data_IF_050452009062
#
_entry.id   IF_050452009062
#
_cell.length_a   1.000
_cell.length_b   1.000
_cell.length_c   1.000
_cell.angle_alpha   90.00
_cell.angle_beta   90.00
_cell.angle_gamma   90.00
#
_symmetry.space_group_name_H-M   'P 1'
#
loop_
_entity.id
_entity.type
_entity.pdbx_description
1 polymer ?
#
# COMPACT_ATOMS: atom_id res chain seq x y z
N UNK A 1 -1.91 -27.07 -52.24
CA UNK A 1 -3.22 -26.40 -51.37
C UNK A 1 -2.30 -25.87 -50.27
N UNK A 2 -2.52 -24.56 -50.61
CA UNK A 2 -2.07 -23.65 -49.55
C UNK A 2 -3.35 -23.62 -48.62
N UNK A 3 -2.89 -23.86 -47.12
CA UNK A 3 -4.10 -23.68 -46.16
C UNK A 3 -4.00 -22.27 -45.61
N UNK A 4 -5.32 -21.31 -45.85
CA UNK A 4 -4.96 -19.84 -45.69
C UNK A 4 -5.05 -19.89 -43.92
N UNK A 5 -4.43 -19.40 -43.06
CA UNK A 5 -5.38 -19.26 -41.55
C UNK A 5 -5.53 -17.95 -41.72
N UNK A 6 -6.79 -18.10 -40.93
CA UNK A 6 -7.90 -17.03 -40.53
C UNK A 6 -7.43 -16.38 -39.66
N UNK A 7 -6.86 -15.48 -39.29
CA UNK A 7 -6.37 -14.99 -38.21
C UNK A 7 -8.09 -14.08 -37.60
N UNK A 8 -8.50 -14.44 -35.94
CA UNK A 8 -9.79 -14.40 -36.02
C UNK A 8 -9.52 -12.77 -35.37
N UNK A 9 -10.45 -12.02 -36.24
CA UNK A 9 -10.50 -10.25 -35.96
C UNK A 9 -11.15 -9.98 -34.56
N UNK A 10 -9.62 -9.83 -33.47
CA UNK A 10 -10.65 -9.11 -32.16
C UNK A 10 -11.75 -8.05 -32.22
N UNK A 11 -13.14 -8.62 -32.24
CA UNK A 11 -14.05 -7.60 -31.88
C UNK A 11 -13.86 -6.90 -30.91
N UNK A 12 -13.46 -5.74 -31.20
CA UNK A 12 -13.64 -4.36 -30.04
C UNK A 12 -14.74 -4.48 -29.05
N UNK A 13 -14.50 -5.20 -27.95
CA UNK A 13 -15.76 -4.88 -27.24
C UNK A 13 -16.62 -3.48 -26.70
N UNK A 14 -17.71 -3.46 -26.93
CA UNK A 14 -18.81 -2.35 -26.93
C UNK A 14 -18.75 -2.33 -25.47
N UNK A 15 -18.43 -0.66 -25.40
CA UNK A 15 -18.21 0.08 -24.11
C UNK A 15 -19.42 -0.23 -23.56
N UNK A 16 -19.94 0.06 -21.88
CA UNK A 16 -20.94 0.14 -21.14
C UNK A 16 -20.84 1.65 -21.45
N UNK A 17 -22.22 2.26 -20.65
CA UNK A 17 -22.56 3.96 -20.68
C UNK A 17 -21.58 4.30 -19.51
N UNK A 18 -21.82 3.35 -18.53
CA UNK A 18 -20.70 3.67 -17.23
C UNK A 18 -19.17 3.60 -17.37
N UNK A 19 -18.24 2.85 -18.17
CA UNK A 19 -17.47 2.74 -18.88
C UNK A 19 -17.14 3.85 -19.80
N UNK A 20 -17.98 4.55 -20.37
CA UNK A 20 -17.91 5.77 -21.03
C UNK A 20 -17.83 6.89 -20.33
N UNK A 21 -18.79 7.18 -19.51
CA UNK A 21 -18.46 8.10 -18.18
C UNK A 21 -17.04 8.22 -17.56
N UNK A 22 -17.05 6.64 -16.93
CA UNK A 22 -15.44 6.71 -16.25
C UNK A 22 -14.34 7.48 -16.94
N UNK A 23 -14.50 6.99 -18.60
CA UNK A 23 -13.22 7.12 -19.31
C UNK A 23 -13.18 8.65 -19.61
N UNK A 24 -14.37 9.40 -19.80
CA UNK A 24 -14.35 10.55 -20.04
C UNK A 24 -14.23 11.55 -18.42
N UNK A 25 -14.31 11.60 -17.29
CA UNK A 25 -14.36 11.66 -15.96
C UNK A 25 -12.84 11.59 -15.75
N UNK A 26 -12.22 10.83 -15.95
CA UNK A 26 -10.51 10.32 -15.91
C UNK A 26 -9.72 11.15 -16.42
N UNK A 27 -10.03 11.65 -18.22
CA UNK A 27 -9.43 12.38 -19.43
C UNK A 27 -9.72 13.87 -19.11
N UNK A 28 -10.76 14.08 -18.14
CA UNK A 28 -10.93 15.98 -17.67
C UNK A 28 -9.77 15.46 -16.40
N UNK A 29 -10.01 15.00 -15.71
CA UNK A 29 -9.38 15.17 -14.41
C UNK A 29 -7.60 14.69 -14.49
N UNK A 30 -7.10 14.12 -15.53
CA UNK A 30 -5.43 13.92 -16.34
C UNK A 30 -5.69 15.54 -17.20
N UNK A 31 -6.26 15.97 -17.51
CA UNK A 31 -6.18 16.82 -18.54
C UNK A 31 -6.07 16.49 -19.81
N UNK A 32 -6.28 16.00 -20.24
CA UNK A 32 -5.68 15.08 -21.54
C UNK A 32 -6.61 15.90 -22.80
N UNK A 33 -6.04 16.63 -23.87
CA UNK A 33 -6.33 17.51 -24.69
C UNK A 33 -7.78 16.72 -25.73
N UNK A 34 -9.18 17.96 -25.35
CA UNK A 34 -9.93 17.79 -26.32
C UNK A 34 -9.93 17.10 -27.35
N UNK A 35 -9.65 17.19 -28.46
CA UNK A 35 -9.55 16.96 -29.58
C UNK A 35 -8.65 15.56 -29.44
N UNK A 36 -8.10 15.14 -28.81
CA UNK A 36 -7.77 13.78 -28.44
C UNK A 36 -9.08 12.68 -27.87
N UNK A 37 -9.13 12.93 -26.84
CA UNK A 37 -10.39 12.45 -26.10
C UNK A 37 -11.35 12.47 -27.10
N UNK A 38 -11.92 13.35 -28.17
CA UNK A 38 -13.15 13.51 -29.36
C UNK A 38 -12.56 12.52 -29.92
N UNK A 39 -11.26 12.35 -30.61
CA UNK A 39 -11.06 11.23 -31.45
C UNK A 39 -11.37 9.91 -31.41
N UNK A 40 -10.56 9.61 -29.33
CA UNK A 40 -10.89 8.23 -29.20
C UNK A 40 -12.11 8.39 -29.02
N UNK A 41 -13.61 8.83 -28.81
CA UNK A 41 -14.52 8.85 -28.41
C UNK A 41 -14.85 8.04 -29.94
N UNK A 42 -15.14 8.60 -30.99
CA UNK A 42 -15.21 8.58 -32.07
C UNK A 42 -15.08 6.76 -32.81
N UNK A 43 -14.29 6.22 -32.15
CA UNK A 43 -13.80 5.25 -32.85
C UNK A 43 -14.01 3.78 -31.94
N UNK A 44 -15.18 3.96 -30.80
CA UNK A 44 -15.55 3.17 -29.57
C UNK A 44 -16.94 2.68 -30.04
N UNK A 45 -17.19 1.59 -30.12
CA UNK A 45 -18.82 1.37 -29.81
C UNK A 45 -19.14 1.24 -28.41
N UNK A 46 -20.55 1.37 -28.43
CA UNK A 46 -21.70 1.52 -26.95
C UNK A 46 -22.33 -0.06 -27.05
N UNK A 47 -22.51 -0.53 -26.05
CA UNK A 47 -23.46 -1.71 -25.99
C UNK A 47 -24.56 -1.79 -25.14
N UNK A 48 -25.00 0.24 -24.79
CA UNK A 48 -26.02 0.52 -24.53
C UNK A 48 -26.30 1.80 -25.32
N UNK A 49 -27.82 2.19 -24.79
CA UNK A 49 -28.13 3.42 -25.34
C UNK A 49 -27.55 4.63 -24.74
N UNK A 50 -27.09 5.64 -24.85
CA UNK A 50 -26.58 6.68 -24.60
C UNK A 50 -27.64 7.88 -24.35
N UNK A 51 -27.85 8.54 -22.96
CA UNK A 51 -28.57 9.13 -23.14
C UNK A 51 -28.65 10.97 -22.91
N UNK A 52 -29.19 11.84 -23.61
CA UNK A 52 -28.97 13.19 -23.22
C UNK A 52 -28.49 14.00 -21.73
N UNK A 53 -28.87 13.42 -20.47
CA UNK A 53 -28.97 13.63 -18.81
C UNK A 53 -27.33 13.08 -18.87
N UNK A 54 -26.90 12.02 -19.31
CA UNK A 54 -25.58 11.78 -19.11
C UNK A 54 -24.61 12.36 -19.84
N UNK A 55 -24.85 13.30 -20.97
CA UNK A 55 -24.61 14.10 -21.66
C UNK A 55 -23.61 15.75 -21.04
N UNK A 56 -25.25 16.02 -20.31
CA UNK A 56 -25.05 17.49 -19.37
C UNK A 56 -24.09 17.13 -18.36
N UNK A 57 -24.59 16.11 -17.90
CA UNK A 57 -23.48 15.57 -16.58
C UNK A 57 -22.09 15.86 -16.84
N UNK A 58 -21.88 15.33 -18.06
CA UNK A 58 -20.46 15.21 -18.45
C UNK A 58 -19.73 16.87 -18.47
N UNK A 59 -20.52 17.46 -19.23
CA UNK A 59 -20.48 18.73 -19.21
C UNK A 59 -20.08 19.49 -18.81
N UNK A 60 -20.90 19.29 -17.55
CA UNK A 60 -21.49 20.46 -16.05
C UNK A 60 -20.20 19.59 -15.40
N UNK A 61 -18.89 18.35 -15.39
CA UNK A 61 -17.39 18.26 -15.35
C UNK A 61 -16.94 18.56 -15.89
N UNK A 62 -17.13 19.27 -17.21
CA UNK A 62 -15.81 20.06 -17.66
C UNK A 62 -15.54 19.59 -18.95
N UNK A 63 -16.48 18.82 -19.57
CA UNK A 63 -15.89 17.70 -20.86
C UNK A 63 -15.85 18.90 -21.78
N UNK A 64 -14.52 18.86 -22.73
CA UNK A 64 -14.55 20.04 -23.74
C UNK A 64 -15.49 20.19 -24.94
N UNK A 65 -15.53 21.35 -26.09
CA UNK A 65 -16.37 21.24 -26.99
C UNK A 65 -16.29 20.07 -27.75
N UNK A 66 -15.15 19.32 -28.56
CA UNK A 66 -14.62 18.80 -29.53
C UNK A 66 -15.30 16.68 -28.61
N UNK A 67 -15.05 16.47 -27.19
CA UNK A 67 -15.50 15.70 -26.36
C UNK A 67 -17.16 15.74 -26.61
N UNK A 68 -17.69 17.07 -26.27
CA UNK A 68 -19.40 17.11 -26.71
C UNK A 68 -19.97 16.73 -28.00
N UNK A 69 -19.27 17.19 -28.68
CA UNK A 69 -19.65 16.70 -30.23
C UNK A 69 -19.54 15.39 -30.53
N UNK A 70 -18.59 14.67 -29.84
CA UNK A 70 -18.30 13.49 -30.64
C UNK A 70 -19.31 12.57 -29.39
N UNK A 71 -19.78 12.96 -28.51
CA UNK A 71 -20.81 12.32 -27.47
C UNK A 71 -21.85 12.47 -28.61
N UNK A 72 -22.51 13.86 -28.58
CA UNK A 72 -24.15 13.46 -29.69
C UNK A 72 -23.69 13.21 -30.43
N UNK A 73 -22.72 12.46 -31.16
CA UNK A 73 -22.53 11.41 -32.28
C UNK A 73 -22.85 10.46 -31.93
N UNK A 74 -22.97 9.65 -30.87
CA UNK A 74 -22.43 8.46 -30.12
C UNK A 74 -23.90 8.53 -29.41
N UNK A 75 -24.45 9.33 -29.08
CA UNK A 75 -26.04 9.03 -28.98
C UNK A 75 -26.63 8.81 -30.42
N UNK A 76 -26.64 9.63 -31.24
CA UNK A 76 -27.43 9.46 -32.58
C UNK A 76 -27.21 7.88 -32.79
N UNK A 77 -26.19 7.10 -32.56
CA UNK A 77 -25.23 5.94 -33.08
C UNK A 77 -25.89 4.63 -32.57
N UNK A 78 -26.28 5.17 -30.78
CA UNK A 78 -26.88 3.80 -30.24
C UNK A 78 -27.97 4.21 -29.71
N UNK A 79 -28.82 4.95 -30.41
CA UNK A 79 -30.27 5.09 -30.62
C UNK A 79 -31.30 3.98 -30.63
N UNK A 80 -30.74 2.77 -31.10
CA UNK A 80 -31.33 2.00 -31.46
C UNK A 80 -30.72 0.65 -30.23
N UNK A 81 -30.17 1.04 -29.25
CA UNK A 81 -29.42 -0.03 -28.21
C UNK A 81 -30.53 0.08 -27.10
N UNK A 82 -30.10 -1.19 -26.14
CA UNK A 82 -31.10 -1.16 -24.77
C UNK A 82 -30.59 -0.16 -24.18
N UNK A 83 -31.80 0.85 -23.39
CA UNK A 83 -31.27 1.89 -22.32
C UNK A 83 -30.21 1.36 -21.42
N UNK A 84 -29.50 2.07 -20.80
CA UNK A 84 -28.68 1.87 -19.99
C UNK A 84 -29.10 1.33 -18.46
N UNK A 85 -28.76 0.18 -18.00
CA UNK A 85 -29.33 0.04 -16.74
C UNK A 85 -29.01 0.58 -15.30
N UNK A 86 -29.91 1.51 -15.06
CA UNK A 86 -29.65 2.15 -13.90
C UNK A 86 -28.40 1.58 -12.94
N UNK A 87 -27.46 2.23 -12.33
CA UNK A 87 -26.60 1.64 -11.51
C UNK A 87 -26.97 1.60 -10.62
N UNK A 88 -26.99 0.51 -9.59
CA UNK A 88 -27.55 -0.17 -8.44
C UNK A 88 -27.31 1.27 -7.56
N UNK A 89 -28.03 2.10 -6.82
CA UNK A 89 -28.12 2.72 -6.09
C UNK A 89 -27.25 2.06 -4.71
N UNK A 90 -26.14 1.97 -4.83
CA UNK A 90 -25.60 1.56 -3.30
C UNK A 90 -25.70 2.46 -2.52
N UNK A 91 -26.89 2.26 -1.97
CA UNK A 91 -27.55 2.64 -0.71
C UNK A 91 -25.49 2.58 0.31
N UNK A 92 -25.89 3.72 0.79
CA UNK A 92 -24.50 3.66 1.38
C UNK A 92 -24.47 3.32 3.04
N UNK A 93 -23.69 1.82 3.14
CA UNK A 93 -24.17 1.62 4.43
C UNK A 93 -24.13 1.94 5.81
N UNK A 94 -25.38 2.49 6.55
CA UNK A 94 -25.52 3.38 7.52
C UNK A 94 -24.21 3.33 8.55
N UNK A 95 -23.59 4.57 8.76
CA UNK A 95 -22.68 5.07 9.55
C UNK A 95 -22.36 4.03 10.61
N UNK A 96 -21.74 2.69 11.28
CA UNK A 96 -21.04 2.93 11.92
C UNK A 96 -20.83 3.46 13.17
N UNK A 97 -22.54 3.63 14.50
CA UNK A 97 -21.33 4.29 15.29
C UNK A 97 -20.34 3.79 15.98
N UNK A 98 -19.33 5.17 16.34
CA UNK A 98 -17.97 5.32 16.80
C UNK A 98 -18.75 4.60 18.14
N UNK A 99 -17.58 3.20 18.41
CA UNK A 99 -17.29 2.43 20.33
C UNK A 99 -17.36 3.47 21.22
N UNK A 100 -18.01 3.38 22.31
CA UNK A 100 -17.69 4.42 23.43
C UNK A 100 -16.51 4.89 24.01
N UNK A 101 -15.88 6.18 24.49
CA UNK A 101 -14.81 5.93 25.26
C UNK A 101 -14.12 5.59 26.03
N UNK A 102 -15.25 4.70 26.81
CA UNK A 102 -14.25 3.50 27.53
C UNK A 102 -14.06 2.53 27.31
N UNK A 103 -15.24 1.95 26.23
CA UNK A 103 -14.13 0.90 25.18
C UNK A 103 -13.20 0.83 24.20
N UNK A 104 -13.18 2.10 23.69
CA UNK A 104 -11.66 2.29 23.19
C UNK A 104 -10.58 2.77 23.87
N UNK A 105 -10.53 2.99 25.27
CA UNK A 105 -9.86 3.09 25.63
C UNK A 105 -9.04 1.48 26.22
N UNK A 106 -10.22 0.85 27.14
CA UNK A 106 -9.74 -0.64 26.84
C UNK A 106 -9.27 -1.00 25.77
N UNK A 107 -9.50 -1.26 24.61
CA UNK A 107 -9.38 -1.83 23.65
C UNK A 107 -7.70 -1.29 23.49
N UNK A 108 -7.46 -0.20 23.68
CA UNK A 108 -5.31 0.24 23.53
C UNK A 108 -5.20 -0.33 24.36
N UNK A 109 -5.33 -0.72 25.90
CA UNK A 109 -4.46 -1.10 26.45
C UNK A 109 -4.62 -2.24 26.13
N UNK A 110 -5.52 -3.46 26.06
CA UNK A 110 -5.63 -4.80 25.77
C UNK A 110 -4.29 -5.04 24.20
N UNK A 111 -4.52 -4.31 23.67
CA UNK A 111 -3.69 -4.44 22.35
C UNK A 111 -1.84 -3.50 22.54
N UNK A 112 -2.07 -3.20 23.15
CA UNK A 112 -0.80 -2.28 24.54
C UNK A 112 -0.19 -3.75 25.01
N UNK A 113 -0.57 -4.08 25.50
CA UNK A 113 -0.34 -5.95 26.37
C UNK A 113 0.28 -6.53 25.31
N UNK A 114 -0.82 -7.25 24.87
CA UNK A 114 -0.38 -7.56 23.26
C UNK A 114 1.13 -7.61 22.38
N UNK A 115 1.26 -5.82 22.27
CA UNK A 115 2.26 -5.29 21.06
C UNK A 115 3.82 -5.67 21.73
N UNK A 116 3.49 -5.40 23.57
CA UNK A 116 4.78 -5.38 23.97
C UNK A 116 5.01 -6.97 24.53
N UNK A 117 3.95 -7.42 24.28
CA UNK A 117 4.53 -9.13 24.21
C UNK A 117 4.86 -9.76 22.67
N UNK A 118 4.43 -9.39 21.90
CA UNK A 118 4.48 -9.84 20.43
C UNK A 118 5.86 -10.61 20.28
N UNK A 119 7.08 -10.08 20.36
CA UNK A 119 8.37 -10.73 20.22
C UNK A 119 8.25 -11.82 20.53
N UNK A 120 8.16 -11.68 21.75
CA UNK A 120 7.95 -12.87 22.78
C UNK A 120 7.30 -13.95 22.30
N UNK A 121 6.01 -13.79 22.07
CA UNK A 121 4.99 -14.86 21.53
C UNK A 121 5.42 -15.39 20.34
N UNK A 122 6.32 -14.89 19.44
CA UNK A 122 6.65 -15.65 17.81
C UNK A 122 7.40 -16.29 18.10
N UNK A 123 7.48 -17.76 17.50
CA UNK A 123 8.30 -18.91 17.16
C UNK A 123 9.70 -18.15 16.47
N UNK A 124 10.65 -19.66 16.46
CA UNK A 124 11.75 -19.55 15.91
C UNK A 124 11.48 -20.17 14.50
N UNK A 125 11.85 -18.27 13.10
CA UNK A 125 11.66 -19.26 11.77
C UNK A 125 12.56 -18.25 11.37
N UNK A 126 12.26 -18.78 9.96
CA UNK A 126 12.70 -18.30 8.70
C UNK A 126 12.00 -17.95 7.64
N UNK A 127 12.54 -16.63 7.02
CA UNK A 127 11.58 -16.04 6.06
C UNK A 127 12.60 -15.71 4.77
N UNK A 128 11.93 -14.99 3.27
CA UNK A 128 12.97 -14.81 2.79
C UNK A 128 12.46 -13.41 2.24
N UNK A 129 12.73 -12.29 2.75
CA UNK A 129 12.55 -10.82 2.63
C UNK A 129 13.40 -10.31 1.17
N UNK A 130 12.31 -9.66 0.62
CA UNK A 130 12.67 -9.34 -0.80
C UNK A 130 12.39 -7.69 -0.57
N UNK A 131 13.09 -6.73 -0.82
CA UNK A 131 13.65 -5.10 -0.89
C UNK A 131 13.70 -4.97 -2.34
N UNK A 132 12.30 -4.19 -2.95
CA UNK A 132 12.28 -3.11 -4.08
C UNK A 132 12.62 -1.90 -3.65
N UNK A 133 13.82 -1.62 -4.02
CA UNK A 133 13.82 -0.11 -4.05
C UNK A 133 14.03 0.84 -5.02
N UNK A 134 13.41 2.03 -5.20
CA UNK A 134 13.09 3.23 -6.33
C UNK A 134 13.23 4.39 -5.46
N UNK A 135 14.01 4.94 -6.96
CA UNK A 135 14.36 6.44 -6.91
C UNK A 135 13.42 7.39 -7.37
N UNK A 136 13.58 8.37 -7.38
CA UNK A 136 12.48 9.44 -8.12
C UNK A 136 13.65 11.29 -7.81
N UNK A 137 14.50 11.22 -8.84
CA UNK A 137 15.16 12.44 -8.37
C UNK A 137 14.70 13.84 -8.70
N UNK A 138 13.16 13.37 -9.36
CA UNK A 138 12.15 14.70 -9.67
C UNK A 138 11.59 15.60 -8.55
N UNK A 139 11.28 14.23 -7.69
CA UNK A 139 10.57 14.51 -6.65
C UNK A 139 8.97 14.62 -6.83
N UNK A 140 8.95 14.33 -7.98
CA UNK A 140 6.89 14.13 -8.52
C UNK A 140 6.39 12.71 -8.16
N UNK A 141 7.27 11.98 -7.36
CA UNK A 141 6.80 10.46 -7.84
C UNK A 141 6.79 9.65 -8.61
N UNK A 142 7.60 10.12 -9.87
CA UNK A 142 7.73 9.12 -10.95
C UNK A 142 8.81 7.90 -10.81
N UNK A 143 8.63 7.56 -10.17
CA UNK A 143 9.53 5.94 -9.46
C UNK A 143 9.94 5.49 -10.60
N UNK A 144 11.46 5.35 -10.07
CA UNK A 144 12.32 4.67 -11.15
C UNK A 144 12.93 3.27 -10.45
N UNK A 145 12.52 2.01 -10.88
CA UNK A 145 13.47 1.10 -10.53
C UNK A 145 15.09 0.56 -9.97
N UNK A 146 15.42 0.79 -8.95
CA UNK A 146 17.00 1.14 -8.66
C UNK A 146 17.80 -0.53 -8.38
N UNK A 147 16.93 -1.43 -7.34
CA UNK A 147 17.59 -2.29 -7.87
C UNK A 147 16.54 -3.38 -6.62
N UNK A 148 16.98 -5.01 -6.95
CA UNK A 148 15.84 -6.05 -5.84
C UNK A 148 16.72 -6.48 -5.08
N UNK A 149 16.70 -6.42 -3.37
CA UNK A 149 17.61 -6.74 -2.54
C UNK A 149 16.77 -8.56 -2.27
N UNK A 150 17.33 -10.10 -2.17
CA UNK A 150 16.73 -11.16 -2.06
C UNK A 150 17.91 -11.23 -0.41
N UNK A 151 16.96 -11.38 0.62
CA UNK A 151 17.66 -11.61 2.13
C UNK A 151 17.22 -12.63 2.77
N UNK A 152 17.97 -13.62 2.93
CA UNK A 152 17.16 -14.83 4.32
C UNK A 152 17.58 -14.01 5.59
N UNK A 153 16.12 -13.66 6.32
CA UNK A 153 15.92 -13.24 7.40
C UNK A 153 15.80 -14.38 8.25
N UNK A 154 16.67 -14.49 9.50
CA UNK A 154 16.52 -15.97 10.58
C UNK A 154 15.77 -15.18 11.85
N UNK A 155 14.69 -15.22 12.57
CA UNK A 155 14.35 -15.00 13.49
C UNK A 155 14.41 -16.25 14.78
N UNK A 156 15.30 -15.55 15.80
CA UNK A 156 16.11 -17.01 16.57
C UNK A 156 16.04 -16.12 17.73
N UNK A 157 15.02 -17.06 19.01
CA UNK A 157 15.58 -15.90 20.34
C UNK A 157 15.28 -14.77 20.17
N UNK A 158 14.44 -14.22 19.96
CA UNK A 158 13.97 -13.05 19.41
C UNK A 158 14.77 -11.96 18.96
N UNK A 159 16.34 -12.32 18.36
CA UNK A 159 16.96 -11.95 17.40
C UNK A 159 16.60 -11.92 15.78
N UNK A 160 16.28 -11.14 15.08
CA UNK A 160 16.65 -11.17 13.85
C UNK A 160 18.14 -10.96 13.17
N UNK A 161 18.30 -11.94 12.21
CA UNK A 161 19.78 -11.98 11.62
C UNK A 161 19.01 -11.76 9.90
N UNK A 162 20.05 -11.16 9.35
CA UNK A 162 20.00 -10.52 7.43
C UNK A 162 21.19 -11.08 6.71
N UNK A 163 20.94 -12.00 6.26
CA UNK A 163 21.96 -12.15 5.07
C UNK A 163 21.51 -12.01 3.99
N UNK A 164 22.33 -11.02 3.61
CA UNK A 164 21.97 -11.06 1.74
C UNK A 164 22.27 -11.83 0.88
N UNK A 165 21.56 -12.28 0.15
CA UNK A 165 21.85 -13.93 -1.20
C UNK A 165 21.47 -13.51 -2.27
N UNK A 166 21.22 -11.99 -2.76
CA UNK A 166 20.60 -11.77 -4.00
C UNK A 166 21.17 -10.03 -4.29
N UNK A 167 21.04 -9.42 -5.31
CA UNK A 167 21.30 -8.00 -5.71
C UNK A 167 20.68 -8.53 -7.28
N UNK A 168 19.53 -7.90 -7.36
CA UNK A 168 18.77 -8.16 -8.93
C UNK A 168 19.16 -9.50 -10.17
N UNK A 169 18.71 -10.57 -8.56
CA UNK A 169 18.58 -11.89 -9.39
C UNK A 169 19.91 -12.57 -9.18
N UNK A 170 21.20 -12.17 -8.60
CA UNK A 170 22.43 -12.21 -9.29
C UNK A 170 23.01 -12.74 -7.46
N UNK A 171 23.49 -13.88 -7.26
CA UNK A 171 24.27 -14.36 -6.07
C UNK A 171 25.08 -13.10 -5.78
N UNK A 172 24.90 -13.06 -4.49
CA UNK A 172 26.13 -12.32 -3.67
C UNK A 172 26.86 -12.23 -2.34
N UNK A 173 28.22 -11.97 -2.60
CA UNK A 173 28.48 -12.76 -1.11
C UNK A 173 28.42 -11.32 -0.09
N UNK A 174 27.83 -10.18 -0.39
CA UNK A 174 28.15 -8.38 0.68
C UNK A 174 27.27 -8.58 1.36
N UNK A 175 28.03 -8.10 2.34
CA UNK A 175 26.94 -7.92 3.50
C UNK A 175 26.22 -7.06 3.46
N UNK A 176 24.66 -7.49 3.99
CA UNK A 176 23.31 -6.34 4.78
C UNK A 176 23.68 -5.43 4.89
N UNK A 177 24.28 -4.95 5.81
CA UNK A 177 25.35 -3.85 6.28
C UNK A 177 26.03 -3.18 5.89
N UNK A 178 26.85 -3.39 4.34
CA UNK A 178 27.53 -2.67 3.65
C UNK A 178 26.31 -1.59 2.66
N UNK A 179 25.45 -2.18 2.66
CA UNK A 179 24.69 -1.87 1.32
C UNK A 179 24.35 -0.18 1.47
N UNK A 180 24.18 0.29 0.52
CA UNK A 180 24.13 1.97 0.72
C UNK A 180 22.51 2.07 0.45
N UNK A 181 21.85 2.98 0.60
CA UNK A 181 20.46 4.02 0.79
C UNK A 181 19.81 3.32 2.23
N UNK A 182 18.86 3.31 2.18
CA UNK A 182 17.80 3.03 3.18
C UNK A 182 17.34 1.71 3.77
N UNK A 183 17.85 0.96 4.46
CA UNK A 183 17.21 -0.38 5.54
C UNK A 183 16.19 -0.42 6.01
N UNK A 184 16.16 -1.67 6.13
CA UNK A 184 14.82 -1.31 7.07
C UNK A 184 15.07 -2.62 7.85
N UNK A 185 14.54 -2.70 9.26
CA UNK A 185 15.05 -3.97 10.78
C UNK A 185 14.19 -3.42 11.53
N UNK A 186 13.76 -4.58 12.13
CA UNK A 186 13.15 -4.59 13.41
C UNK A 186 11.56 -4.74 13.01
N UNK A 187 11.08 -5.42 12.00
CA UNK A 187 9.44 -5.94 11.92
C UNK A 187 8.78 -6.73 12.65
N UNK A 188 9.62 -7.49 13.16
CA UNK A 188 9.20 -8.20 14.24
C UNK A 188 8.85 -8.15 15.85
N UNK A 189 8.75 -6.69 15.65
CA UNK A 189 8.31 -6.31 17.28
C UNK A 189 8.68 -5.01 18.03
N UNK A 190 9.76 -4.22 16.81
CA UNK A 190 10.47 -3.42 17.70
C UNK A 190 9.28 -1.80 17.69
N UNK A 191 9.06 -2.09 16.31
CA UNK A 191 8.03 -0.84 16.20
C UNK A 191 6.86 -0.80 16.77
N UNK A 192 6.39 -2.18 17.38
CA UNK A 192 5.18 -2.30 18.15
C UNK A 192 5.46 -2.16 19.34
N UNK A 193 7.11 -2.18 19.78
CA UNK A 193 7.38 -2.17 21.45
C UNK A 193 7.26 -0.51 21.32
N UNK A 194 7.86 0.14 20.75
CA UNK A 194 8.30 1.40 20.46
C UNK A 194 6.83 1.84 20.93
N UNK A 195 5.92 1.88 20.46
CA UNK A 195 4.80 2.42 20.30
C UNK A 195 4.17 2.41 21.59
N UNK A 196 3.98 1.20 22.11
CA UNK A 196 3.14 1.19 22.97
C UNK A 196 4.13 1.05 24.22
N UNK A 197 5.51 1.43 24.30
CA UNK A 197 6.29 1.75 25.63
C UNK A 197 5.72 2.49 26.86
N UNK A 198 5.29 2.00 27.39
CA UNK A 198 4.98 3.23 29.22
C UNK A 198 5.40 4.44 28.35
N UNK A 199 7.01 4.15 28.55
CA UNK A 199 8.07 5.67 28.70
C UNK A 199 7.74 6.46 27.39
N UNK A 200 7.12 6.11 26.03
CA UNK A 200 7.51 6.79 25.18
C UNK A 200 5.81 7.99 25.52
N UNK A 201 5.35 7.51 26.36
CA UNK A 201 3.95 8.66 26.65
C UNK A 201 2.96 8.56 25.50
N UNK A 202 2.77 7.92 24.43
CA UNK A 202 2.33 7.72 23.55
C UNK A 202 0.98 7.88 23.61
N UNK A 203 0.33 9.07 22.97
CA UNK A 203 -1.49 9.52 23.13
C UNK A 203 -2.02 8.62 22.08
N UNK A 204 -2.71 8.19 22.62
CA UNK A 204 -3.79 7.56 21.51
C UNK A 204 -5.23 7.99 21.05
N UNK A 205 -6.05 8.42 19.84
CA UNK A 205 -7.11 8.53 19.76
C UNK A 205 -7.82 8.40 18.93
N UNK A 206 -9.06 7.30 19.03
CA UNK A 206 -9.72 6.99 17.92
C UNK A 206 -10.12 7.79 16.74
N UNK A 207 -10.11 7.05 15.97
CA UNK A 207 -10.75 8.39 14.83
C UNK A 207 -12.01 7.93 13.63
N UNK A 208 -11.72 6.54 13.70
CA UNK A 208 -13.12 6.05 12.47
C UNK A 208 -13.10 4.39 12.21
N UNK A 209 -13.98 3.79 12.08
CA UNK A 209 -13.69 2.70 11.00
C UNK A 209 -13.18 2.53 9.70
N UNK A 210 -12.47 1.38 9.88
CA UNK A 210 -11.98 1.29 8.44
C UNK A 210 -12.36 -0.49 8.48
N UNK A 211 -11.17 -0.34 7.01
CA UNK A 211 -11.76 -1.52 6.08
C UNK A 211 -10.47 -2.13 5.72
N UNK A 212 -9.68 -3.47 6.32
CA UNK A 212 -8.49 -3.70 5.77
C UNK A 212 -9.14 -5.36 5.00
N UNK A 213 -8.46 -5.89 3.92
CA UNK A 213 -8.62 -6.87 3.76
C UNK A 213 -9.53 -7.82 3.93
N UNK A 214 -11.00 -6.85 3.54
CA UNK A 214 -12.49 -7.17 4.22
C UNK A 214 -12.84 -7.73 5.81
N UNK A 215 -11.53 -6.87 6.35
CA UNK A 215 -12.07 -6.81 7.88
C UNK A 215 -12.34 -5.78 8.24
N UNK A 216 -13.42 -5.62 9.00
CA UNK A 216 -13.55 -4.06 10.14
C UNK A 216 -12.29 -3.86 10.81
N UNK A 217 -11.85 -2.58 10.80
CA UNK A 217 -11.12 -2.36 12.04
C UNK A 217 -11.41 -1.45 12.45
N UNK A 218 -10.72 -0.85 13.67
CA UNK A 218 -10.58 0.51 14.51
C UNK A 218 -9.21 0.84 14.12
N UNK A 219 -9.50 2.33 13.75
CA UNK A 219 -8.63 2.88 13.08
C UNK A 219 -8.12 4.52 14.12
N UNK A 220 -6.87 4.40 14.71
CA UNK A 220 -6.91 5.12 16.00
C UNK A 220 -5.55 5.75 15.44
N UNK A 221 -5.31 7.56 15.36
CA UNK A 221 -4.28 7.96 15.64
C UNK A 221 -3.44 7.67 16.67
N UNK A 222 -2.38 7.82 16.59
CA UNK A 222 -0.88 8.31 17.67
C UNK A 222 -0.10 9.19 17.37
N UNK A 223 0.73 9.45 18.56
CA UNK A 223 1.68 10.62 18.22
C UNK A 223 2.84 9.62 19.68
N UNK A 224 3.97 10.34 19.38
CA UNK A 224 5.46 10.45 20.02
C UNK A 224 5.71 11.95 20.37
N UNK A 225 5.97 12.01 21.38
CA UNK A 225 6.20 13.50 21.52
C UNK A 225 8.01 13.72 21.31
N UNK A 226 9.38 14.24 20.92
CA UNK A 226 10.16 14.05 20.39
C UNK A 226 10.87 13.43 21.55
N UNK A 227 10.72 14.33 23.17
CA UNK A 227 11.40 14.05 23.95
C UNK A 227 11.53 12.52 24.47
N UNK A 228 10.53 12.06 23.84
CA UNK A 228 9.91 10.38 24.34
C UNK A 228 10.26 9.36 23.40
N UNK A 229 10.56 10.12 22.28
CA UNK A 229 10.98 9.48 20.95
C UNK A 229 11.98 8.15 21.07
N UNK A 230 11.83 7.13 20.52
CA UNK A 230 13.51 6.43 19.93
C UNK A 230 13.39 6.16 18.47
N UNK A 231 12.37 7.11 17.83
CA UNK A 231 12.85 6.71 16.36
C UNK A 231 13.78 7.98 15.79
N UNK A 232 14.75 7.45 15.38
CA UNK A 232 16.01 7.80 15.00
C UNK A 232 16.26 7.32 13.47
N UNK A 233 16.73 8.76 12.81
CA UNK A 233 16.87 8.88 11.38
C UNK A 233 18.78 9.01 11.13
N UNK A 234 19.10 8.16 10.31
CA UNK A 234 20.76 7.94 9.87
C UNK A 234 21.01 8.46 9.37
N UNK A 235 21.49 9.49 8.36
CA UNK A 235 22.07 9.72 6.95
C UNK A 235 23.53 9.16 6.99
N UNK A 236 23.77 8.46 6.18
CA UNK A 236 25.13 7.86 5.22
C UNK A 236 26.17 7.51 6.76
N UNK A 237 25.50 7.06 7.86
CA UNK A 237 26.03 6.78 8.87
C UNK A 237 26.78 7.71 9.19
N UNK A 238 26.74 9.03 9.61
CA UNK A 238 27.82 10.18 9.48
C UNK A 238 27.15 10.76 10.75
N UNK A 239 25.44 11.15 10.25
CA UNK A 239 24.46 12.36 10.72
C UNK A 239 23.37 11.45 11.29
N UNK A 240 22.56 11.37 12.89
CA UNK A 240 21.74 10.88 13.18
C UNK A 240 20.62 11.92 13.65
N UNK A 241 19.69 11.78 14.01
CA UNK A 241 19.12 12.42 14.81
C UNK A 241 17.67 11.93 15.29
N UNK A 242 17.01 11.72 16.47
CA UNK A 242 16.22 11.50 17.13
C UNK A 242 14.98 12.04 16.71
N UNK A 243 13.92 11.85 16.44
CA UNK A 243 12.34 12.99 16.23
C UNK A 243 10.97 12.50 16.68
N UNK A 244 10.28 13.41 17.15
CA UNK A 244 8.92 12.71 17.14
C UNK A 244 8.45 11.96 16.43
N UNK A 245 7.37 11.26 16.03
CA UNK A 245 6.37 10.71 15.41
C UNK A 245 4.70 10.59 15.75
N UNK A 246 3.80 10.52 14.59
CA UNK A 246 2.84 10.18 14.24
C UNK A 246 2.41 9.41 13.42
N UNK A 247 0.85 8.41 13.26
CA UNK A 247 0.73 7.40 13.06
C UNK A 247 -0.46 6.89 12.63
N UNK A 248 -1.17 6.09 12.21
CA UNK A 248 -2.19 5.50 12.43
C UNK A 248 -1.99 4.18 12.44
N UNK A 249 -2.67 3.25 13.60
CA UNK A 249 -3.27 1.91 13.94
C UNK A 249 -4.51 1.28 13.67
N UNK A 250 -4.18 0.14 12.86
CA UNK A 250 -5.65 -0.63 12.32
C UNK A 250 -5.61 -1.91 13.01
N UNK A 251 -6.64 -2.07 14.19
CA UNK A 251 -6.88 -3.22 15.04
C UNK A 251 -8.38 -3.89 14.65
N UNK A 252 -8.03 -5.01 13.97
CA UNK A 252 -9.14 -5.93 13.89
C UNK A 252 -10.21 -5.63 15.09
N UNK A 253 -11.38 -5.01 14.16
CA UNK A 253 -12.81 -5.32 15.42
C UNK A 253 -12.79 -6.66 16.09
N UNK A 254 -12.18 -7.92 15.78
CA UNK A 254 -12.53 -8.84 15.91
C UNK A 254 -11.81 -10.19 16.80
N UNK A 255 -10.41 -9.44 16.66
CA UNK A 255 -9.85 -10.45 16.85
C UNK A 255 -8.41 -9.58 17.80
N UNK A 256 -8.71 -7.89 17.57
CA UNK A 256 -8.05 -7.00 18.57
C UNK A 256 -6.72 -7.24 18.14
N UNK A 257 -5.92 -7.98 16.86
CA UNK A 257 -4.74 -7.76 16.61
C UNK A 257 -4.46 -6.56 15.51
N UNK A 258 -3.23 -5.78 15.56
CA UNK A 258 -3.16 -4.83 14.54
C UNK A 258 -2.02 -5.41 13.48
N UNK A 259 -3.45 -5.28 12.18
CA UNK A 259 -3.42 -5.11 11.24
C UNK A 259 -2.71 -4.58 10.15
N UNK A 260 -2.03 -3.09 10.91
CA UNK A 260 -1.31 -2.79 9.60
C UNK A 260 -0.92 -1.32 10.82
N UNK A 261 0.35 -0.65 10.59
CA UNK A 261 1.09 0.54 11.51
C UNK A 261 1.59 1.71 10.11
N UNK A 262 1.23 2.88 10.73
CA UNK A 262 2.08 3.36 9.59
C UNK A 262 2.53 4.94 10.59
N UNK A 263 3.82 5.14 10.36
CA UNK A 263 4.20 6.11 11.09
C UNK A 263 4.98 7.31 9.95
N UNK A 264 4.66 8.60 10.39
CA UNK A 264 5.56 9.79 9.88
C UNK A 264 6.49 10.64 10.69
N UNK A 265 7.68 10.82 10.64
CA UNK A 265 8.82 11.69 11.34
C UNK A 265 8.21 13.23 11.13
N UNK A 266 8.19 13.39 13.36
CA UNK A 266 7.72 14.83 12.69
C UNK A 266 8.89 15.72 13.22
N UNK A 267 8.66 17.00 13.53
CA UNK A 267 9.90 18.07 13.49
C UNK A 267 11.50 17.82 13.19
N UNK A 268 11.45 17.09 12.22
CA UNK A 268 13.25 16.76 11.55
C UNK A 268 13.15 18.36 11.44
N UNK A 269 14.75 18.61 12.26
CA UNK A 269 15.34 19.77 11.90
C UNK A 269 14.73 20.00 10.45
N UNK A 270 15.15 20.99 9.81
CA UNK A 270 15.70 21.88 8.56
C UNK A 270 17.15 22.17 8.61
N UNK A 271 18.00 21.79 8.78
CA UNK A 271 19.74 21.80 8.82
C UNK A 271 20.26 19.61 8.94
N UNK A 272 18.97 18.92 8.73
CA UNK A 272 19.33 17.63 8.85
C UNK A 272 18.67 17.23 7.25
N UNK A 273 20.23 16.32 6.22
CA UNK A 273 19.70 16.22 5.28
C UNK A 273 18.26 15.48 4.68
N UNK A 274 17.57 14.60 5.42
CA UNK A 274 16.76 14.21 5.05
C UNK A 274 15.02 14.99 5.73
N UNK A 275 14.26 15.43 4.70
CA UNK A 275 13.47 16.29 5.38
C UNK A 275 11.77 15.48 5.81
N UNK A 276 11.98 14.46 5.08
CA UNK A 276 10.71 13.76 5.57
C UNK A 276 10.59 12.20 5.52
N UNK A 277 10.49 11.55 6.26
CA UNK A 277 10.15 9.99 6.25
C UNK A 277 9.23 9.54 6.84
N UNK A 278 8.64 8.34 5.96
CA UNK A 278 7.11 7.71 6.56
C UNK A 278 7.45 6.18 6.38
N UNK A 279 6.84 5.42 6.98
CA UNK A 279 6.92 3.78 7.50
C UNK A 279 5.24 3.72 7.28
N UNK A 280 5.24 2.19 6.56
CA UNK A 280 4.33 1.66 7.19
C UNK A 280 4.82 0.14 7.19
N UNK A 281 3.81 -0.74 7.78
CA UNK A 281 4.17 -2.08 8.52
C UNK A 281 2.79 -2.93 8.58
N UNK A 282 2.62 -3.45 7.40
CA UNK A 282 1.13 -4.64 7.30
C UNK A 282 1.63 -6.14 7.73
N UNK A 283 0.44 -6.39 8.68
CA UNK A 283 0.43 -7.87 9.34
C UNK A 283 -0.50 -8.84 8.50
N UNK A 284 -0.39 -10.06 8.32
CA UNK A 284 -1.27 -10.73 8.09
C UNK A 284 -1.47 -12.31 8.70
N UNK A 285 -1.90 -13.25 9.10
CA UNK A 285 -2.39 -14.43 9.87
C UNK A 285 -1.65 -15.51 8.64
N UNK A 286 -0.42 -15.91 9.08
CA UNK A 286 0.73 -16.53 8.19
C UNK A 286 1.33 -18.01 9.01
N UNK A 287 0.85 -19.23 8.09
CA UNK A 287 1.29 -20.35 8.94
C UNK A 287 2.84 -20.78 9.32
N UNK A 288 3.29 -21.50 10.28
CA UNK A 288 4.40 -21.67 10.30
C UNK A 288 4.27 -23.27 10.89
N UNK A 289 4.54 -24.31 9.93
CA UNK A 289 4.11 -25.36 10.57
C UNK A 289 2.86 -25.64 10.79
N UNK A 290 1.95 -26.04 11.82
CA UNK A 290 0.59 -26.52 12.34
C UNK A 290 0.27 -25.29 12.95
N UNK A 291 0.52 -24.35 13.48
CA UNK A 291 0.32 -22.93 13.88
C UNK A 291 0.32 -21.39 12.55
N UNK A 292 -0.84 -20.49 13.27
CA UNK A 292 -1.01 -19.70 12.47
C UNK A 292 -0.82 -18.46 13.44
N UNK A 293 0.43 -17.75 13.18
CA UNK A 293 0.55 -16.26 14.00
C UNK A 293 0.45 -15.16 13.06
N UNK A 294 0.78 -14.07 13.51
CA UNK A 294 0.56 -12.59 12.89
C UNK A 294 1.46 -12.66 12.68
N UNK A 295 1.70 -12.07 11.56
CA UNK A 295 3.31 -11.51 10.98
C UNK A 295 3.38 -10.26 9.89
N UNK A 296 4.27 -9.74 9.45
CA UNK A 296 4.76 -9.14 8.70
C UNK A 296 4.46 -9.55 7.20
N UNK A 297 4.00 -8.94 6.69
CA UNK A 297 3.82 -9.45 4.79
C UNK A 297 4.54 -8.37 4.32
N UNK A 298 4.26 -7.03 4.45
CA UNK A 298 4.85 -6.31 3.75
C UNK A 298 5.38 -4.92 4.83
N UNK A 299 6.32 -4.08 3.88
CA UNK A 299 6.77 -2.79 5.09
C UNK A 299 7.05 -1.98 3.37
N UNK A 300 6.50 -0.47 3.90
CA UNK A 300 7.21 0.19 3.08
C UNK A 300 8.09 1.31 3.62
N UNK A 301 8.96 1.99 3.06
CA UNK A 301 9.49 3.15 3.86
C UNK A 301 9.47 4.15 2.60
N UNK A 302 9.37 5.59 3.04
CA UNK A 302 10.25 7.03 1.86
C UNK A 302 10.62 7.53 2.50
N UNK A 303 11.65 8.22 2.19
CA UNK A 303 12.14 9.08 2.35
C UNK A 303 12.34 10.07 1.39
N UNK A 304 12.91 11.37 1.94
CA UNK A 304 12.93 12.83 0.85
C UNK A 304 14.03 13.10 1.42
N UNK A 305 15.16 13.60 0.50
CA UNK A 305 16.90 14.46 0.29
C UNK A 305 16.50 15.24 -0.07
N UNK A 306 15.78 16.44 -0.04
CA UNK A 306 15.84 17.82 -1.40
C UNK A 306 14.64 17.42 -2.50
N UNK A 307 15.16 17.12 -3.36
CA UNK A 307 14.39 16.39 -4.72
C UNK A 307 14.07 15.32 -4.71
N UNK A 308 15.34 14.57 -4.09
CA UNK A 308 15.62 12.78 -4.49
C UNK A 308 14.01 12.45 -3.43
N UNK A 309 13.53 11.67 -3.97
CA UNK A 309 12.45 10.74 -3.45
C UNK A 309 13.05 9.05 -3.15
N UNK A 310 13.02 8.64 -2.53
CA UNK A 310 12.98 7.25 -1.85
C UNK A 310 12.48 6.48 -2.08
N UNK A 311 12.14 5.19 -2.11
CA UNK A 311 11.30 4.32 -2.18
C UNK A 311 11.43 2.42 -1.81
N UNK A 312 11.23 2.24 -0.72
CA UNK A 312 11.56 0.84 -0.13
C UNK A 312 10.12 0.07 -0.03
N UNK A 313 10.27 -0.48 -0.93
CA UNK A 313 9.09 -1.91 -0.62
C UNK A 313 9.88 -3.30 -0.65
N UNK A 314 9.22 -3.99 0.87
CA UNK A 314 10.03 -4.81 1.40
C UNK A 314 8.72 -5.79 1.90
N UNK A 315 8.73 -6.91 1.10
CA UNK A 315 7.96 -8.19 1.36
C UNK A 315 8.39 -9.60 2.04
N UNK A 316 7.62 -10.09 3.07
CA UNK A 316 7.77 -11.33 3.31
C UNK A 316 7.03 -12.37 2.99
N UNK A 317 8.25 -13.15 2.65
CA UNK A 317 7.59 -14.94 1.61
C UNK A 317 8.02 -16.16 2.97
N UNK A 318 7.62 -17.09 2.59
CA UNK A 318 8.13 -18.28 2.53
C UNK A 318 8.33 -18.42 4.01
N UNK A 319 7.63 -18.02 4.68
CA UNK A 319 7.70 -18.63 6.45
C UNK A 319 7.87 -19.93 6.57
N UNK A 320 9.02 -20.39 7.73
CA UNK A 320 9.13 -21.85 7.91
C UNK A 320 9.40 -21.86 9.14
N UNK A 321 9.44 -23.00 9.61
CA UNK A 321 9.93 -23.20 11.05
C UNK A 321 11.62 -23.07 11.36
N UNK A 322 12.26 -22.83 11.94
CA UNK A 322 13.81 -22.60 12.22
C UNK A 322 13.96 -24.19 12.68
N UNK A 323 14.98 -24.74 11.33
CA UNK A 323 14.99 -26.16 11.76
C UNK A 323 16.50 -26.44 11.11
N UNK A 324 17.49 -27.73 11.14
CA UNK A 324 18.30 -27.74 10.46
C UNK A 324 17.86 -28.61 9.04
N UNK A 325 17.00 -28.41 8.32
CA UNK A 325 16.42 -28.84 7.13
C UNK A 325 15.96 -28.29 6.22
N UNK A 326 15.93 -26.67 6.47
CA UNK A 326 16.29 -25.63 5.62
C UNK A 326 16.61 -25.39 4.23
N UNK A 327 16.74 -26.55 3.14
CA UNK A 327 17.19 -26.22 2.27
C UNK A 327 16.40 -24.55 1.47
N UNK A 328 16.89 -23.84 1.24
CA UNK A 328 16.35 -22.32 0.76
C UNK A 328 16.52 -22.62 -0.89
N UNK A 329 15.30 -22.38 -1.57
CA UNK A 329 15.49 -22.27 -2.55
C UNK A 329 15.89 -20.39 -3.26
N UNK A 330 16.39 -19.86 -3.57
CA UNK A 330 16.79 -18.62 -3.87
C UNK A 330 15.98 -18.37 -5.31
N UNK A 331 14.82 -18.56 -5.59
CA UNK A 331 13.79 -17.67 -6.83
C UNK A 331 13.28 -16.14 -5.99
N UNK A 332 13.59 -15.24 -6.47
CA UNK A 332 12.84 -14.10 -5.79
C UNK A 332 11.36 -14.36 -6.51
N UNK A 333 10.46 -14.42 -5.26
CA UNK A 333 9.12 -14.27 -5.11
C UNK A 333 8.13 -13.34 -5.95
N UNK A 334 7.22 -13.09 -6.52
CA UNK A 334 6.45 -12.22 -7.01
C UNK A 334 5.49 -11.24 -6.37
N UNK A 335 5.91 -10.21 -7.07
CA UNK A 335 5.69 -9.40 -5.68
C UNK A 335 3.85 -9.38 -5.62
N UNK A 336 3.52 -9.14 -3.60
CA UNK A 336 2.26 -8.91 -3.11
C UNK A 336 1.10 -8.25 -4.48
N UNK A 337 -0.06 -8.68 -4.52
CA UNK A 337 -0.93 -7.66 -4.99
C UNK A 337 -0.79 -5.99 -4.28
N UNK A 338 -1.12 -5.21 -4.66
CA UNK A 338 -1.28 -3.66 -4.26
C UNK A 338 -2.40 -3.51 -3.33
N UNK A 339 -3.71 -4.01 -4.05
CA UNK A 339 -5.22 -4.53 -3.13
C UNK A 339 -4.98 -5.22 -1.74
N UNK A 340 -4.37 -6.04 -1.55
CA UNK A 340 -3.87 -6.06 -0.30
C UNK A 340 -3.57 -5.51 1.17
N UNK A 341 -2.64 -4.05 0.82
CA UNK A 341 -2.49 -4.01 1.79
C UNK A 341 -2.96 -2.23 1.31
N UNK A 342 -3.94 -1.81 0.65
CA UNK A 342 -4.62 -0.43 0.83
C UNK A 342 -6.17 -0.89 1.16
N UNK A 343 -6.42 0.18 2.62
CA UNK A 343 -7.98 0.14 3.18
C UNK A 343 -9.16 0.37 2.09
N UNK A 344 -9.99 -0.60 2.26
CA UNK A 344 -11.04 -0.70 1.52
C UNK A 344 -11.70 0.68 1.68
N UNK A 345 -12.77 1.24 0.76
CA UNK A 345 -13.62 2.75 0.36
C UNK A 345 -14.68 2.30 0.85
#
# INVERSE_FOLDING_TARGET
MVALSVCPLWAQAALTVNQLVSFVQSSIQLKHPDKQVASYLLKLKLSERLDARTIEELQGLGAGPGTMEALRKMVETSASLPLAQPKPVRIAPTPIAPPPQAEQKALIERVREYSLNYSKNLPNFICTQVTRRYDDPTGLEFWRPSDTLTTKLSYFEQKETYKLVMINDRPTEQAYESLGGALSQGEFGSMLHEIFDRETDAVFEWLRWGTLRGRRTHVYSYRVAQPNAKFTINYMRAQEVTVGYTGLIYVDRDTEMILKVTQEGENIPPTFPIQRVTGALDYDYTRIGEQTHLLPIKAEVRMRHDRLLTRNIVEFHLYRKFGAEASITFETPDALPEDKTKEEK
#
